data_IF_672592321989
#
_entry.id   IF_672592321989
#
_cell.length_a   1.000
_cell.length_b   1.000
_cell.length_c   1.000
_cell.angle_alpha   90.00
_cell.angle_beta   90.00
_cell.angle_gamma   90.00
#
_symmetry.space_group_name_H-M   'P 1'
#
loop_
_entity.id
_entity.type
_entity.pdbx_description
1 polymer ?
#
# COMPACT_ATOMS: atom_id res chain seq x y z
N UNK A 1 -5.59 23.33 -9.03
CA UNK A 1 -5.02 22.98 -7.76
C UNK A 1 -3.72 22.93 -6.72
N UNK A 2 -3.74 23.59 -5.92
CA UNK A 2 -2.59 23.96 -4.73
C UNK A 2 -2.31 22.38 -4.42
N UNK A 3 -0.96 22.24 -3.60
CA UNK A 3 -1.24 21.26 -2.87
C UNK A 3 -2.01 21.17 -1.59
N UNK A 4 -2.21 22.84 -1.03
CA UNK A 4 -3.09 23.16 0.15
C UNK A 4 -4.13 22.22 -0.51
N UNK A 5 -5.02 22.79 -1.90
CA UNK A 5 -6.24 22.59 -2.15
C UNK A 5 -6.58 21.19 -2.59
N UNK A 6 -5.26 20.31 -2.18
CA UNK A 6 -6.02 18.76 -2.26
C UNK A 6 -5.76 17.86 -1.19
N UNK A 7 -4.99 18.54 -0.17
CA UNK A 7 -4.67 18.04 0.86
C UNK A 7 -5.72 17.07 1.87
N UNK A 8 -5.46 15.67 2.37
CA UNK A 8 -6.53 15.07 2.55
C UNK A 8 -6.37 15.39 4.00
N UNK A 9 -8.13 14.78 5.07
CA UNK A 9 -7.74 14.97 6.44
C UNK A 9 -7.02 13.58 6.81
N UNK A 10 -5.60 13.95 7.48
CA UNK A 10 -5.36 12.84 7.66
C UNK A 10 -5.49 12.95 9.52
N UNK A 11 -5.54 10.60 9.60
CA UNK A 11 -5.95 10.28 11.07
C UNK A 11 -5.09 8.93 10.91
N UNK A 12 -4.70 8.79 11.79
CA UNK A 12 -4.07 7.64 12.40
C UNK A 12 -5.37 6.25 13.29
N UNK A 13 -5.36 5.24 12.80
CA UNK A 13 -5.97 4.37 13.63
C UNK A 13 -5.34 3.54 14.17
N UNK A 14 -5.54 2.99 15.15
CA UNK A 14 -4.57 2.06 16.36
C UNK A 14 -5.64 0.65 16.63
N UNK A 15 -5.00 -0.23 15.79
CA UNK A 15 -6.19 -1.79 16.06
C UNK A 15 -5.01 -2.48 16.77
N UNK A 16 -5.49 -3.43 18.12
CA UNK A 16 -5.20 -4.17 18.90
C UNK A 16 -4.81 -5.53 17.88
N UNK A 17 -3.89 -6.51 18.32
CA UNK A 17 -3.40 -7.36 17.83
C UNK A 17 -4.46 -8.36 18.69
N UNK A 18 -5.15 -9.53 18.28
CA UNK A 18 -6.03 -10.09 19.10
C UNK A 18 -5.00 -11.81 18.92
N UNK A 19 -5.69 -12.38 20.09
CA UNK A 19 -4.81 -13.59 20.32
C UNK A 19 -4.68 -14.43 19.15
N UNK A 20 -3.52 -14.93 18.92
CA UNK A 20 -2.88 -15.63 18.06
C UNK A 20 -3.50 -17.05 17.34
N UNK A 21 -4.42 -17.67 17.87
CA UNK A 21 -5.67 -18.38 17.71
C UNK A 21 -6.32 -18.17 16.86
N UNK A 22 -7.01 -16.93 16.46
CA UNK A 22 -7.63 -16.40 15.90
C UNK A 22 -7.50 -15.78 14.41
N UNK A 23 -5.55 -15.37 14.41
CA UNK A 23 -4.94 -15.16 12.91
C UNK A 23 -4.35 -15.71 12.40
N UNK A 24 -3.53 -16.71 13.33
CA UNK A 24 -2.60 -17.47 13.09
C UNK A 24 -0.90 -16.99 13.52
N UNK A 25 -0.25 -17.99 13.97
CA UNK A 25 0.91 -18.07 14.83
C UNK A 25 2.33 -17.29 14.26
N UNK A 26 2.12 -17.38 12.84
CA UNK A 26 3.25 -17.03 11.88
C UNK A 26 3.28 -15.78 11.57
N UNK A 27 4.85 -14.76 11.51
CA UNK A 27 5.33 -13.71 12.27
C UNK A 27 3.94 -12.63 11.13
N UNK A 28 3.36 -13.14 10.04
CA UNK A 28 2.76 -12.18 9.11
C UNK A 28 1.55 -12.43 9.10
N UNK A 29 1.17 -13.12 10.15
CA UNK A 29 -0.52 -13.45 10.65
C UNK A 29 -1.54 -12.34 10.71
N UNK A 30 -0.51 -11.15 11.38
CA UNK A 30 -1.08 -9.56 12.15
C UNK A 30 -1.34 -9.00 10.55
N UNK A 31 -0.38 -9.00 9.74
CA UNK A 31 -0.34 -8.44 8.66
C UNK A 31 -1.35 -8.78 7.37
N UNK A 32 -1.19 -9.78 7.06
CA UNK A 32 -2.61 -10.75 6.61
C UNK A 32 -3.53 -9.87 6.84
N UNK A 33 -4.07 -9.97 8.04
CA UNK A 33 -5.28 -9.59 8.72
C UNK A 33 -5.22 -7.86 8.63
N UNK A 34 -4.59 -7.17 8.40
CA UNK A 34 -4.59 -6.12 8.06
C UNK A 34 -4.76 -5.72 6.92
N UNK A 35 -4.03 -6.24 5.91
CA UNK A 35 -3.96 -6.58 4.33
C UNK A 35 -5.57 -6.29 3.86
N UNK A 36 -6.14 -7.60 4.36
CA UNK A 36 -7.62 -7.94 4.17
C UNK A 36 -8.38 -7.12 5.20
N UNK A 37 -8.39 -5.97 6.05
CA UNK A 37 -8.79 -5.33 6.52
C UNK A 37 -9.01 -3.85 5.71
N UNK A 38 -7.44 -3.65 5.20
CA UNK A 38 -7.64 -2.23 4.26
C UNK A 38 -8.03 -2.74 3.12
N UNK A 39 -7.70 -3.49 2.18
CA UNK A 39 -8.54 -3.86 1.01
C UNK A 39 -10.40 -4.04 1.10
N UNK A 40 -10.73 -4.47 1.78
CA UNK A 40 -12.41 -4.21 2.18
C UNK A 40 -12.93 -3.09 2.56
N UNK A 41 -11.84 -2.28 3.26
CA UNK A 41 -12.31 -0.75 3.59
C UNK A 41 -12.12 0.40 2.41
N UNK A 42 -11.04 0.13 1.65
CA UNK A 42 -10.74 0.63 0.25
C UNK A 42 -12.04 0.00 -0.41
N UNK A 43 -12.32 -1.08 -1.10
CA UNK A 43 -13.85 -1.74 -1.27
C UNK A 43 -15.08 -0.98 -1.02
N UNK A 44 -15.27 -0.94 0.44
CA UNK A 44 -16.62 -0.29 0.66
C UNK A 44 -16.68 0.93 0.65
N UNK A 45 -15.17 1.96 1.11
CA UNK A 45 -15.42 3.48 0.50
C UNK A 45 -15.29 3.91 -0.86
N UNK A 46 -14.26 3.31 -1.05
CA UNK A 46 -13.67 3.89 -2.46
C UNK A 46 -14.62 3.56 -3.66
N UNK A 47 -15.14 2.49 -3.40
CA UNK A 47 -15.42 1.56 -4.96
C UNK A 47 -16.81 1.44 -5.02
N UNK A 48 -17.81 1.74 -3.66
CA UNK A 48 -19.62 1.18 -3.33
C UNK A 48 -20.29 2.84 -3.31
N UNK A 49 -19.58 4.07 -4.09
CA UNK A 49 -20.16 5.31 -4.63
C UNK A 49 -20.53 5.75 -3.55
N UNK A 50 -20.22 5.83 -2.12
CA UNK A 50 -19.76 6.65 -1.32
C UNK A 50 -19.30 8.23 -1.72
N UNK A 51 -19.71 9.60 -0.99
CA UNK A 51 -19.66 10.86 -1.55
C UNK A 51 -18.16 11.07 -1.25
N UNK A 52 -17.10 11.34 -2.46
CA UNK A 52 -15.98 12.02 -2.24
C UNK A 52 -14.96 10.61 -1.78
N UNK A 53 -15.77 9.17 -1.91
CA UNK A 53 -14.57 7.89 -1.80
C UNK A 53 -13.82 7.57 -2.73
N UNK A 54 -13.42 8.23 -3.70
CA UNK A 54 -12.43 8.63 -4.42
C UNK A 54 -11.12 9.29 -3.94
N UNK A 55 -11.36 9.94 -2.68
CA UNK A 55 -10.07 10.55 -2.00
C UNK A 55 -9.82 9.55 -0.84
N UNK A 56 -10.50 8.89 -0.49
CA UNK A 56 -10.00 7.34 0.64
C UNK A 56 -9.00 6.92 0.13
N UNK A 57 -8.17 6.58 1.05
CA UNK A 57 -6.82 6.31 0.87
C UNK A 57 -6.02 5.55 2.57
N UNK A 58 -5.51 4.31 2.37
CA UNK A 58 -4.54 4.19 3.29
C UNK A 58 -3.35 3.84 3.24
N UNK A 59 -2.24 4.80 3.52
CA UNK A 59 -0.92 4.71 2.84
C UNK A 59 -0.13 3.69 3.61
N UNK A 60 -0.44 2.95 4.70
CA UNK A 60 -0.07 1.85 5.56
C UNK A 60 -0.70 1.94 6.29
N UNK A 61 -1.03 0.21 6.61
CA UNK A 61 -2.19 -0.46 7.47
C UNK A 61 -1.02 -1.46 8.05
N UNK A 62 -0.03 -1.39 8.98
CA UNK A 62 0.87 -2.58 9.31
C UNK A 62 1.29 -2.32 10.73
N UNK A 63 1.09 -3.37 11.52
CA UNK A 63 1.97 -3.52 13.28
C UNK A 63 3.78 -3.09 12.61
N UNK A 64 4.09 -3.25 11.76
CA UNK A 64 5.85 -3.65 11.29
C UNK A 64 6.52 -1.72 10.59
N UNK A 65 5.33 -1.32 9.98
CA UNK A 65 6.00 -0.07 9.00
C UNK A 65 4.47 0.89 8.77
N UNK A 66 5.13 2.06 9.13
CA UNK A 66 4.74 3.29 9.17
C UNK A 66 4.85 4.27 7.89
N UNK A 67 4.24 5.01 7.24
CA UNK A 67 4.36 5.69 5.94
C UNK A 67 3.47 6.81 6.25
N UNK A 68 4.92 8.18 6.23
CA UNK A 68 4.66 9.57 5.98
C UNK A 68 4.91 9.61 4.94
N UNK A 69 3.87 10.54 4.20
CA UNK A 69 4.16 10.79 2.55
C UNK A 69 2.80 12.25 2.55
N UNK A 70 3.55 12.90 1.76
CA UNK A 70 2.56 14.22 1.35
C UNK A 70 2.90 14.90 -0.20
N UNK A 71 2.51 16.05 -0.16
CA UNK A 71 2.98 16.91 -1.48
C UNK A 71 3.38 18.09 -0.68
N UNK A 72 4.51 17.68 -0.29
CA UNK A 72 5.99 18.45 0.56
C UNK A 72 7.07 18.38 -0.64
N UNK A 73 7.76 19.51 -0.09
CA UNK A 73 9.51 19.84 -0.54
C UNK A 73 9.57 18.75 0.76
N UNK A 74 11.03 17.97 0.05
CA UNK A 74 11.72 17.23 1.27
C UNK A 74 12.29 17.74 2.61
N UNK A 75 12.71 19.46 2.23
CA UNK A 75 12.70 19.97 3.85
C UNK A 75 11.74 20.20 4.62
N UNK A 76 10.58 19.94 4.04
CA UNK A 76 9.22 20.51 4.99
C UNK A 76 8.53 19.20 5.35
N UNK A 77 9.12 17.75 5.35
CA UNK A 77 8.76 17.08 5.68
C UNK A 77 8.73 16.98 7.45
N UNK A 78 10.13 17.45 8.23
CA UNK A 78 9.64 17.58 9.48
C UNK A 78 9.28 18.38 10.01
N UNK A 79 8.77 19.54 9.69
CA UNK A 79 7.92 20.32 10.12
C UNK A 79 6.59 20.14 10.04
N UNK A 80 6.05 19.49 9.13
CA UNK A 80 4.68 19.19 8.73
C UNK A 80 4.41 17.77 9.32
N UNK A 81 5.59 17.16 9.63
CA UNK A 81 5.24 15.78 10.19
C UNK A 81 6.12 15.94 11.66
N UNK A 82 5.25 16.48 12.78
CA UNK A 82 6.63 16.58 14.09
C UNK A 82 6.60 15.34 14.74
N UNK A 83 6.07 14.17 14.63
CA UNK A 83 5.79 12.92 14.91
C UNK A 83 7.10 12.45 14.20
N UNK A 84 7.37 12.81 13.65
CA UNK A 84 8.73 12.56 13.23
C UNK A 84 10.50 13.13 13.90
N UNK A 85 10.03 14.25 14.98
CA UNK A 85 11.10 14.72 15.82
C UNK A 85 10.66 14.05 16.90
N UNK A 86 9.71 13.11 17.10
CA UNK A 86 9.71 12.96 18.91
C UNK A 86 10.76 11.92 18.83
N UNK A 87 11.40 11.52 20.32
CA UNK A 87 12.52 10.73 20.91
C UNK A 87 11.62 9.28 20.97
N UNK A 88 10.42 8.92 20.84
CA UNK A 88 10.41 7.74 21.07
C UNK A 88 10.01 7.22 19.52
N UNK A 89 10.60 7.73 18.64
CA UNK A 89 10.26 7.71 17.13
C UNK A 89 11.23 6.85 16.64
N UNK A 90 11.36 5.84 17.08
CA UNK A 90 12.89 5.05 16.36
C UNK A 90 12.20 3.92 15.64
N UNK A 91 13.00 3.60 14.49
CA UNK A 91 13.14 2.35 13.34
C UNK A 91 14.29 2.23 13.24
N UNK A 92 14.32 0.60 13.18
CA UNK A 92 15.56 0.17 12.64
C UNK A 92 15.90 0.46 10.95
N UNK A 93 14.88 0.96 10.10
CA UNK A 93 15.70 0.90 8.52
C UNK A 93 14.68 2.70 8.42
N UNK A 94 14.71 3.30 7.82
CA UNK A 94 14.19 4.63 7.56
C UNK A 94 14.33 4.61 5.56
N UNK A 95 13.56 4.63 5.23
CA UNK A 95 13.24 4.55 3.63
C UNK A 95 12.89 6.24 2.90
N UNK A 96 13.31 7.09 2.40
CA UNK A 96 13.03 8.01 1.63
C UNK A 96 12.94 8.11 0.60
N UNK A 97 12.12 8.74 -0.23
CA UNK A 97 11.79 9.32 -1.58
C UNK A 97 11.29 10.52 -1.76
N UNK A 98 11.74 10.92 -2.98
CA UNK A 98 11.84 12.61 -3.35
C UNK A 98 11.06 11.74 -5.16
N UNK A 99 9.48 12.18 -5.69
CA UNK A 99 9.25 12.40 -6.39
C UNK A 99 9.41 13.20 -7.44
N UNK A 100 9.76 13.15 -8.41
CA UNK A 100 9.61 14.36 -10.12
C UNK A 100 8.44 14.17 -10.86
N UNK A 101 7.28 14.77 -10.58
CA UNK A 101 6.33 14.12 -11.26
C UNK A 101 5.63 15.50 -12.53
N UNK A 102 6.15 14.69 -13.87
CA UNK A 102 5.58 15.45 -14.91
C UNK A 102 3.92 15.73 -14.74
N UNK A 103 2.90 15.00 -14.05
CA UNK A 103 1.58 15.77 -14.07
C UNK A 103 1.41 17.03 -12.32
N UNK A 104 0.86 17.92 -13.62
CA UNK A 104 0.37 19.32 -12.86
C UNK A 104 -0.36 19.30 -11.97
N UNK A 105 -1.18 18.27 -11.69
CA UNK A 105 -2.47 18.14 -10.66
C UNK A 105 -1.57 17.36 -9.57
N UNK A 106 -2.47 17.81 -7.97
CA UNK A 106 -2.02 17.38 -6.80
C UNK A 106 -2.46 16.10 -6.54
N UNK A 107 -2.03 14.95 -6.41
CA UNK A 107 -2.23 14.03 -5.43
C UNK A 107 -1.28 13.44 -4.29
N UNK A 108 -1.88 13.41 -3.43
CA UNK A 108 -1.10 13.33 -2.05
C UNK A 108 -1.20 11.71 -1.93
N UNK A 109 -1.99 10.48 -2.72
CA UNK A 109 -1.90 9.50 -2.45
C UNK A 109 -0.57 9.03 -3.45
N UNK A 110 -0.60 9.43 -4.05
CA UNK A 110 0.44 9.27 -4.95
C UNK A 110 2.15 9.94 -4.90
N UNK A 111 2.26 10.55 -3.76
CA UNK A 111 3.64 10.39 -2.75
C UNK A 111 4.18 8.83 -2.99
N UNK A 112 5.15 8.36 -2.80
CA UNK A 112 6.27 7.61 -2.44
C UNK A 112 6.78 7.96 -0.57
N UNK A 113 7.13 6.78 -0.35
CA UNK A 113 6.60 5.45 -0.67
C UNK A 113 5.44 4.81 -0.37
N UNK A 114 5.42 3.60 -1.31
CA UNK A 114 4.44 2.94 -1.09
C UNK A 114 4.73 1.89 -0.21
N UNK A 115 3.38 0.89 0.01
CA UNK A 115 3.88 -0.31 1.36
C UNK A 115 5.40 -0.94 1.66
N UNK A 116 5.39 -1.81 0.46
CA UNK A 116 6.73 -2.55 0.41
C UNK A 116 8.11 -1.50 -0.85
N UNK A 117 7.29 -0.72 -1.69
CA UNK A 117 8.41 -0.17 -2.73
C UNK A 117 8.61 1.25 -2.66
N UNK A 118 9.52 1.91 -3.19
CA UNK A 118 10.01 2.86 -3.56
C UNK A 118 10.26 2.75 -5.03
N UNK A 119 10.36 3.10 -6.33
CA UNK A 119 10.63 3.12 -7.44
C UNK A 119 10.80 4.87 -8.36
N UNK A 120 11.89 4.30 -8.64
CA UNK A 120 12.56 5.78 -9.57
C UNK A 120 12.65 5.47 -10.76
N UNK A 121 11.58 5.42 -11.84
CA UNK A 121 11.50 4.95 -12.91
C UNK A 121 10.13 4.84 -13.68
N UNK A 122 9.78 4.30 -14.60
CA UNK A 122 8.33 3.98 -15.64
C UNK A 122 8.54 2.29 -15.79
N UNK A 123 7.45 1.86 -14.97
CA UNK A 123 7.19 0.62 -15.69
C UNK A 123 6.11 0.03 -17.16
N UNK A 124 6.66 0.29 -18.20
CA UNK A 124 6.72 0.48 -19.55
C UNK A 124 5.46 -1.07 -19.88
N UNK A 125 5.48 -1.65 -19.68
CA UNK A 125 4.63 -3.27 -19.10
C UNK A 125 3.32 -2.99 -18.74
N UNK A 126 3.21 -2.07 -17.78
CA UNK A 126 2.16 -2.04 -16.73
C UNK A 126 1.13 -2.53 -17.19
N UNK A 127 0.37 -2.26 -18.34
CA UNK A 127 -0.92 -3.03 -18.48
C UNK A 127 -0.85 -4.19 -19.27
N UNK A 128 0.05 -4.41 -19.68
CA UNK A 128 0.06 -5.91 -20.06
C UNK A 128 0.42 -6.85 -18.45
N UNK A 129 0.87 -6.45 -17.57
CA UNK A 129 1.25 -6.83 -15.83
C UNK A 129 -0.19 -7.26 -15.17
N UNK A 130 -0.63 -5.67 -15.69
CA UNK A 130 -2.39 -5.65 -14.70
C UNK A 130 -3.17 -6.76 -15.44
N UNK A 131 -3.20 -7.02 -16.71
CA UNK A 131 -3.92 -7.66 -17.45
C UNK A 131 -3.52 -9.55 -17.42
N UNK A 132 -2.54 -9.77 -16.80
CA UNK A 132 -2.17 -11.25 -16.66
C UNK A 132 -2.43 -11.33 -14.97
N UNK A 133 -2.40 -10.33 -14.62
CA UNK A 133 -3.11 -10.10 -12.95
C UNK A 133 -4.26 -10.84 -12.75
N UNK A 134 -5.19 -10.18 -13.76
CA UNK A 134 -6.65 -10.15 -13.42
C UNK A 134 -6.82 -11.52 -14.30
N UNK A 135 -6.09 -11.89 -15.34
CA UNK A 135 -6.64 -13.18 -16.01
C UNK A 135 -6.24 -14.48 -15.16
N UNK A 136 -5.53 -13.99 -13.86
CA UNK A 136 -5.22 -14.96 -13.20
C UNK A 136 -5.75 -15.71 -11.42
N UNK A 137 -6.66 -14.10 -11.70
CA UNK A 137 -7.28 -13.76 -9.97
C UNK A 137 -8.81 -15.12 -9.98
N UNK A 138 -8.86 -15.37 -11.22
CA UNK A 138 -9.86 -16.68 -11.30
C UNK A 138 -9.22 -17.75 -10.48
N UNK A 139 -8.11 -18.22 -10.65
CA UNK A 139 -7.15 -19.50 -10.31
C UNK A 139 -6.73 -19.26 -8.94
N UNK A 140 -6.79 -17.81 -8.33
CA UNK A 140 -5.88 -17.89 -6.92
C UNK A 140 -6.30 -18.42 -5.70
N UNK A 141 -5.61 -19.35 -5.15
CA UNK A 141 -5.39 -20.12 -4.39
C UNK A 141 -4.11 -19.63 -3.17
N UNK A 142 -4.45 -19.61 -1.81
CA UNK A 142 -3.56 -19.20 -0.78
C UNK A 142 -4.28 -19.92 0.42
N UNK A 143 -3.45 -20.56 0.72
CA UNK A 143 -3.41 -21.34 2.37
C UNK A 143 -3.75 -20.43 3.25
N UNK A 144 -2.71 -19.41 3.29
CA UNK A 144 -2.22 -18.33 3.95
C UNK A 144 -3.86 -17.43 3.88
N UNK A 145 -3.90 -17.29 3.12
CA UNK A 145 -5.25 -16.10 3.49
C UNK A 145 -6.96 -17.16 3.49
N UNK A 146 -6.52 -18.16 3.39
CA UNK A 146 -7.69 -18.94 2.58
C UNK A 146 -9.30 -18.28 2.93
N UNK A 147 -10.47 -18.66 3.41
CA UNK A 147 -11.54 -17.60 3.27
C UNK A 147 -11.35 -16.52 2.28
N UNK A 148 -10.39 -15.31 3.24
CA UNK A 148 -10.09 -14.05 3.24
C UNK A 148 -10.14 -14.32 1.73
N UNK A 149 -9.10 -14.74 1.42
CA UNK A 149 -8.91 -14.38 -0.10
C UNK A 149 -9.93 -13.87 -1.17
N UNK A 150 -11.29 -14.76 -1.01
CA UNK A 150 -12.26 -14.00 -1.58
C UNK A 150 -13.04 -13.07 -1.40
N UNK A 151 -12.79 -12.41 -0.30
CA UNK A 151 -12.72 -10.93 0.40
C UNK A 151 -12.25 -9.69 -0.73
N UNK A 152 -10.89 -10.08 -1.17
CA UNK A 152 -10.33 -9.14 -1.57
C UNK A 152 -9.76 -9.03 -3.18
N UNK A 153 -9.72 -10.88 -3.25
CA UNK A 153 -9.38 -11.20 -4.83
C UNK A 153 -9.55 -10.54 -6.22
N UNK A 154 -10.78 -10.02 -6.42
CA UNK A 154 -10.73 -9.27 -7.52
C UNK A 154 -10.33 -7.88 -7.30
N UNK A 155 -9.70 -6.95 -6.19
CA UNK A 155 -9.19 -5.86 -5.97
C UNK A 155 -7.69 -6.05 -5.90
N UNK A 156 -6.82 -6.63 -5.80
CA UNK A 156 -5.44 -7.06 -5.69
C UNK A 156 -4.44 -5.88 -6.01
N UNK A 157 -4.97 -5.39 -7.29
CA UNK A 157 -4.63 -4.47 -8.04
C UNK A 157 -5.47 -3.25 -8.21
N UNK A 158 -4.89 -1.98 -7.66
CA UNK A 158 -5.92 -0.55 -7.33
C UNK A 158 -5.61 -0.51 -9.25
N UNK A 159 -7.23 0.05 -9.74
CA UNK A 159 -7.06 0.59 -11.10
C UNK A 159 -6.71 1.98 -11.24
N UNK A 160 -6.77 2.84 -10.07
CA UNK A 160 -6.78 4.41 -10.20
C UNK A 160 -5.37 4.72 -9.68
N UNK A 161 -3.99 3.63 -9.83
CA UNK A 161 -2.87 3.73 -8.96
C UNK A 161 -1.83 4.07 -9.81
N UNK A 162 -0.85 4.56 -9.86
CA UNK A 162 0.57 4.75 -10.27
C UNK A 162 1.11 3.48 -10.82
N UNK A 163 1.76 3.34 -12.10
CA UNK A 163 2.76 1.84 -12.45
C UNK A 163 3.08 1.56 -11.24
N UNK A 164 3.93 2.45 -10.23
CA UNK A 164 4.50 2.07 -8.84
C UNK A 164 3.49 1.56 -7.97
N UNK A 165 2.69 2.03 -7.97
CA UNK A 165 1.39 1.52 -6.66
C UNK A 165 0.58 0.39 -7.14
N UNK A 166 0.27 0.00 -8.93
CA UNK A 166 0.09 -1.44 -9.17
C UNK A 166 0.86 -2.23 -8.58
N UNK A 167 2.39 -1.98 -9.47
CA UNK A 167 3.64 -3.23 -8.69
C UNK A 167 3.51 -3.25 -7.33
N UNK A 168 3.62 -2.62 -6.37
CA UNK A 168 3.31 -2.48 -4.84
C UNK A 168 2.64 -3.53 -4.52
N UNK A 169 1.48 -3.24 -5.01
CA UNK A 169 -0.06 -3.80 -4.70
C UNK A 169 0.11 -5.28 -5.24
N UNK A 170 0.83 -6.03 -6.14
CA UNK A 170 0.95 -7.10 -6.31
C UNK A 170 2.41 -7.56 -5.95
N UNK A 171 3.60 -7.04 -5.62
CA UNK A 171 4.37 -7.61 -4.68
C UNK A 171 3.98 -7.86 -3.07
N UNK A 172 2.92 -6.97 -2.47
CA UNK A 172 2.58 -7.07 -0.82
C UNK A 172 1.88 -7.93 -1.42
N UNK A 173 0.84 -8.85 -2.16
CA UNK A 173 0.27 -9.52 -1.98
C UNK A 173 0.75 -10.79 -2.56
N UNK A 174 2.05 -10.90 -3.35
CA UNK A 174 2.50 -12.26 -3.13
C UNK A 174 3.54 -12.44 -1.88
N UNK A 175 3.94 -11.58 -1.28
CA UNK A 175 4.65 -11.53 -0.13
C UNK A 175 3.89 -12.13 0.97
N UNK A 176 2.90 -11.50 1.44
CA UNK A 176 1.53 -12.02 2.23
C UNK A 176 1.21 -13.11 2.00
N UNK A 177 1.24 -13.55 0.69
CA UNK A 177 0.93 -14.59 -0.12
C UNK A 177 1.77 -16.12 0.35
N UNK A 178 3.11 -15.85 1.05
CA UNK A 178 3.64 -17.05 2.17
C UNK A 178 5.05 -16.66 1.03
N UNK A 179 5.49 -15.85 -0.18
CA UNK A 179 7.00 -16.14 -0.47
C UNK A 179 7.59 -14.72 -0.07
N UNK A 180 9.09 -15.32 0.05
CA UNK A 180 9.83 -13.77 0.98
C UNK A 180 10.11 -12.60 -0.02
N UNK A 181 10.22 -11.78 0.72
CA UNK A 181 10.41 -10.50 -0.30
C UNK A 181 11.23 -10.50 -1.76
N UNK A 182 12.76 -11.04 -1.49
CA UNK A 182 13.26 -10.77 -2.41
C UNK A 182 13.11 -12.10 -3.60
N UNK A 183 12.47 -13.18 -3.38
CA UNK A 183 11.87 -14.07 -4.22
C UNK A 183 10.79 -13.54 -4.53
N UNK A 184 9.95 -12.93 -4.26
CA UNK A 184 8.84 -12.09 -5.10
C UNK A 184 9.60 -10.88 -6.12
N UNK A 185 10.48 -10.13 -5.47
CA UNK A 185 11.41 -9.45 -5.95
C UNK A 185 11.89 -9.86 -7.66
N UNK A 186 12.55 -11.49 -7.84
CA UNK A 186 13.29 -11.71 -8.64
C UNK A 186 11.85 -12.06 -10.01
N UNK A 187 10.73 -12.83 -9.17
CA UNK A 187 9.86 -13.08 -9.97
C UNK A 187 9.18 -12.22 -10.47
N UNK A 188 9.09 -10.54 -10.37
CA UNK A 188 8.49 -9.94 -10.86
C UNK A 188 9.17 -8.59 -11.64
N UNK A 189 10.95 -9.07 -11.45
CA UNK A 189 11.72 -8.45 -11.91
C UNK A 189 12.87 -9.41 -12.48
N UNK A 190 13.05 -10.19 -13.23
CA UNK A 190 13.93 -11.10 -13.80
C UNK A 190 15.02 -10.59 -14.22
N UNK A 191 15.67 -10.68 -13.85
CA UNK A 191 17.41 -10.99 -14.78
C UNK A 191 17.39 -10.60 -16.35
#
# INVERSE_FOLDING_TARGET
ATAIAGEPFVRQIFIGRVADALIGSDALAFERKLYVIRKRAERAIRYNGHEQGDRFYIASLSSRTIVYKGMLLADQVDEYYPDLLDTDMEAAIAVVHSRFSTNTFPSWERAHPYRYLIHNGEINTIRGNVNWMYARQSVLESELFGPDLEKFKQQIIDPDGSDSAQFDNALEFLHLAGRPLHHVAMMMIPE
#
